data_IF_648704539313
#
_entry.id   IF_648704539313
#
_cell.length_a   1.000
_cell.length_b   1.000
_cell.length_c   1.000
_cell.angle_alpha   90.00
_cell.angle_beta   90.00
_cell.angle_gamma   90.00
#
_symmetry.space_group_name_H-M   'P 1'
#
loop_
_entity.id
_entity.type
_entity.pdbx_description
1 polymer ?
#
# COMPACT_ATOMS: atom_id res chain seq x y z
N UNK A 1 15.18 7.38 -4.80
CA UNK A 1 14.32 6.80 -3.83
C UNK A 1 13.09 7.49 -3.54
N UNK A 2 12.10 7.07 -4.28
CA UNK A 2 10.63 7.91 -3.73
C UNK A 2 10.19 7.09 -2.76
N UNK A 3 10.48 5.61 -2.68
CA UNK A 3 9.92 4.96 -1.60
C UNK A 3 10.08 5.46 -0.10
N UNK A 4 8.63 5.81 0.29
CA UNK A 4 8.94 5.58 1.71
C UNK A 4 7.80 4.79 3.07
N UNK A 5 8.61 4.37 4.22
CA UNK A 5 7.64 3.35 4.98
C UNK A 5 7.66 3.87 6.39
N UNK A 6 6.54 2.97 7.31
CA UNK A 6 6.15 3.34 8.29
C UNK A 6 6.39 1.87 9.26
N UNK A 7 6.82 1.62 10.32
CA UNK A 7 6.47 0.71 11.02
C UNK A 7 6.72 1.14 12.41
N UNK A 8 6.06 0.95 13.48
CA UNK A 8 5.91 1.70 15.30
C UNK A 8 4.78 1.41 15.41
N UNK A 9 5.17 1.01 17.03
CA UNK A 9 3.58 0.90 17.63
C UNK A 9 4.06 2.25 18.63
N UNK A 10 2.30 2.49 18.65
CA UNK A 10 2.26 3.54 19.93
C UNK A 10 0.75 2.88 20.37
N UNK A 11 0.70 3.56 21.65
CA UNK A 11 -0.68 3.69 21.98
C UNK A 11 -1.81 4.62 22.18
N UNK A 12 -2.99 4.13 22.08
CA UNK A 12 -3.88 4.97 21.90
C UNK A 12 -5.44 4.41 21.91
N UNK A 13 -6.14 5.38 23.07
CA UNK A 13 -7.74 4.95 23.88
C UNK A 13 -7.60 4.07 24.22
N UNK A 14 -6.46 3.14 25.20
CA UNK A 14 -5.98 2.19 25.71
C UNK A 14 -6.22 0.48 24.83
N UNK A 15 -5.74 0.73 23.46
CA UNK A 15 -4.98 -0.03 22.71
C UNK A 15 -3.60 0.02 22.15
N UNK A 16 -3.14 -0.91 22.28
CA UNK A 16 -1.52 -1.38 21.30
C UNK A 16 -1.95 -0.90 20.21
N UNK A 17 -1.46 -0.22 19.13
CA UNK A 17 -1.78 -0.10 17.82
C UNK A 17 -0.05 -0.47 17.40
N UNK A 18 -0.26 -1.48 15.98
CA UNK A 18 1.07 -1.27 15.42
C UNK A 18 0.43 -0.69 14.06
N UNK A 19 1.42 -0.07 13.46
CA UNK A 19 1.24 0.90 12.57
C UNK A 19 2.50 0.76 11.93
N UNK A 20 1.99 0.44 9.97
CA UNK A 20 2.74 -0.33 8.93
C UNK A 20 2.58 0.37 7.69
N UNK A 21 3.35 0.80 6.71
CA UNK A 21 3.08 0.95 5.72
C UNK A 21 4.43 1.13 4.79
N UNK A 22 3.84 1.23 3.65
CA UNK A 22 4.68 1.61 2.00
C UNK A 22 4.00 2.76 1.40
N UNK A 23 5.04 3.41 1.18
CA UNK A 23 4.56 4.34 0.23
C UNK A 23 5.40 4.66 -1.29
N UNK A 24 4.62 4.09 -2.24
CA UNK A 24 5.89 3.93 -3.38
C UNK A 24 5.15 5.37 -4.06
N UNK A 25 6.09 6.46 -4.01
CA UNK A 25 6.26 7.66 -4.80
C UNK A 25 6.60 7.21 -6.33
N UNK A 26 6.29 8.81 -6.83
CA UNK A 26 6.37 8.82 -8.34
C UNK A 26 6.23 10.11 -8.55
N UNK A 27 7.44 10.69 -9.58
CA UNK A 27 7.19 12.02 -10.02
C UNK A 27 7.63 13.07 -8.87
N UNK A 28 8.29 12.41 -7.96
CA UNK A 28 8.96 13.42 -6.84
C UNK A 28 8.76 12.64 -4.93
N UNK A 29 9.50 13.39 -4.21
CA UNK A 29 9.15 12.71 -3.02
C UNK A 29 8.16 13.34 -1.71
N UNK A 30 7.83 14.41 -2.65
CA UNK A 30 6.62 15.14 -1.07
C UNK A 30 5.54 14.18 -1.17
N UNK A 31 4.86 14.23 -1.73
CA UNK A 31 3.81 13.33 -1.21
C UNK A 31 3.78 11.78 -0.44
N UNK A 32 5.04 11.12 -0.95
CA UNK A 32 5.38 9.67 -0.04
C UNK A 32 5.57 10.18 1.49
N UNK A 33 6.78 11.44 1.22
CA UNK A 33 7.26 11.82 2.65
C UNK A 33 5.85 12.88 3.48
N UNK A 34 4.74 13.18 2.81
CA UNK A 34 3.36 13.64 3.39
C UNK A 34 2.65 12.74 4.02
N UNK A 35 2.48 11.58 3.23
CA UNK A 35 1.89 10.49 3.93
C UNK A 35 2.10 10.10 4.98
N UNK A 36 3.52 9.84 4.56
CA UNK A 36 4.23 9.08 6.28
C UNK A 36 4.08 9.96 7.19
N UNK A 37 4.38 10.98 7.44
CA UNK A 37 4.47 11.97 8.47
C UNK A 37 2.43 11.87 8.78
N UNK A 38 1.67 11.78 7.93
CA UNK A 38 0.01 12.66 8.47
C UNK A 38 -1.07 11.32 8.49
N UNK A 39 -0.61 10.49 7.36
CA UNK A 39 -1.97 9.35 7.24
C UNK A 39 -2.47 8.75 8.22
N UNK A 40 -1.06 8.14 8.80
CA UNK A 40 -1.93 7.24 10.30
C UNK A 40 -2.69 8.48 10.95
N UNK A 41 -1.72 9.70 11.28
CA UNK A 41 -2.56 10.56 12.16
C UNK A 41 -4.49 10.80 11.67
N UNK A 42 -3.86 11.14 10.29
CA UNK A 42 -5.39 11.54 9.80
C UNK A 42 -6.48 10.39 9.69
N UNK A 43 -5.89 8.56 9.81
CA UNK A 43 -6.76 7.29 10.47
C UNK A 43 -7.38 7.45 11.42
N UNK A 44 -6.71 8.08 12.73
CA UNK A 44 -6.80 7.68 13.67
C UNK A 44 -7.54 8.52 14.47
N UNK A 45 -7.62 10.02 13.86
CA UNK A 45 -8.60 11.11 14.42
C UNK A 45 -9.71 11.07 13.69
N UNK A 46 -10.02 10.00 12.62
CA UNK A 46 -11.52 10.03 12.33
C UNK A 46 -12.14 9.60 13.05
N UNK A 47 -13.53 10.39 13.49
CA UNK A 47 -14.34 10.14 14.60
C UNK A 47 -15.01 8.89 14.32
N UNK A 48 -14.91 7.94 13.23
CA UNK A 48 -15.44 6.74 13.02
C UNK A 48 -14.20 5.52 13.35
N UNK A 49 -13.59 6.04 13.86
CA UNK A 49 -12.26 4.91 13.62
C UNK A 49 -12.70 3.86 14.52
N UNK A 50 -12.63 4.38 15.87
CA UNK A 50 -13.06 3.22 16.80
C UNK A 50 -14.14 2.30 16.63
N UNK A 51 -14.96 3.00 15.91
CA UNK A 51 -16.56 2.01 15.78
C UNK A 51 -17.06 1.52 14.40
N UNK A 52 -16.17 2.14 13.44
CA UNK A 52 -16.27 1.72 11.78
C UNK A 52 -14.88 1.94 11.26
N UNK A 53 -13.74 1.28 11.80
CA UNK A 53 -12.60 1.17 11.07
C UNK A 53 -12.59 1.50 9.24
N UNK A 54 -13.22 1.04 9.01
CA UNK A 54 -13.65 0.72 7.37
C UNK A 54 -14.05 1.85 6.97
N UNK A 55 -14.96 2.56 7.51
CA UNK A 55 -15.25 3.84 6.66
C UNK A 55 -14.60 4.77 7.42
N UNK A 56 -13.91 4.83 8.69
CA UNK A 56 -12.46 5.85 8.91
C UNK A 56 -11.88 5.81 8.01
N UNK A 57 -11.07 4.48 7.78
CA UNK A 57 -9.93 4.71 6.69
C UNK A 57 -10.34 5.05 5.18
N UNK A 58 -11.36 4.70 4.67
CA UNK A 58 -11.88 5.62 3.63
C UNK A 58 -11.93 6.98 3.24
N UNK A 59 -12.28 7.54 4.81
CA UNK A 59 -12.56 9.08 4.94
C UNK A 59 -11.35 9.93 4.83
N UNK A 60 -10.47 9.16 5.72
CA UNK A 60 -9.30 9.68 6.01
C UNK A 60 -8.26 9.77 4.52
N UNK A 61 -8.76 8.52 3.60
CA UNK A 61 -7.82 8.52 2.57
C UNK A 61 -7.97 9.46 1.59
N UNK A 62 -9.81 9.93 1.57
CA UNK A 62 -10.47 10.45 0.90
C UNK A 62 -9.68 12.04 1.38
N UNK A 63 -10.14 12.47 2.18
CA UNK A 63 -9.58 13.82 3.05
C UNK A 63 -7.84 14.06 3.05
N UNK A 64 -7.09 13.12 2.71
CA UNK A 64 -5.89 13.36 2.80
C UNK A 64 -5.32 13.79 1.27
N UNK A 65 -5.72 12.81 -0.06
CA UNK A 65 -6.13 13.24 -1.01
C UNK A 65 -6.29 14.58 -1.23
N UNK A 66 -7.25 14.84 -0.65
CA UNK A 66 -8.15 16.19 -0.81
C UNK A 66 -7.06 16.94 -0.52
N UNK A 67 -6.86 17.15 0.67
CA UNK A 67 -5.83 17.98 0.62
C UNK A 67 -4.29 18.36 0.45
N UNK A 68 -3.37 17.12 -0.15
CA UNK A 68 -2.17 17.00 -1.12
C UNK A 68 -2.99 17.48 -2.79
N UNK A 69 -4.21 17.23 -3.41
CA UNK A 69 -4.27 17.86 -4.53
C UNK A 69 -4.82 19.85 -4.37
N UNK A 70 -5.24 20.45 -3.35
CA UNK A 70 -5.56 21.60 -3.14
C UNK A 70 -4.07 21.66 -3.07
N UNK A 71 -3.03 21.76 -2.31
CA UNK A 71 -1.70 21.99 -1.62
C UNK A 71 -0.22 21.28 -3.14
N UNK A 72 -0.75 20.83 -3.92
CA UNK A 72 -0.16 20.81 -5.36
C UNK A 72 0.93 21.26 -5.28
N UNK A 73 1.10 22.84 -5.71
CA UNK A 73 1.70 23.93 -5.65
C UNK A 73 2.69 23.97 -4.94
N UNK A 74 2.67 23.23 -4.03
CA UNK A 74 4.28 22.87 -2.31
C UNK A 74 4.36 21.51 -2.25
N UNK A 75 3.51 20.60 -2.52
CA UNK A 75 3.85 19.13 -2.15
C UNK A 75 4.33 18.34 -3.61
N UNK A 76 4.11 18.74 -4.95
CA UNK A 76 4.30 19.24 -6.45
C UNK A 76 3.21 18.27 -7.47
N UNK A 77 3.91 17.57 -8.23
CA UNK A 77 3.05 17.73 -9.07
C UNK A 77 2.78 15.90 -9.14
N UNK A 78 3.46 15.11 -8.42
CA UNK A 78 3.76 13.54 -8.23
C UNK A 78 2.70 12.98 -7.45
N UNK A 79 2.92 11.47 -7.24
CA UNK A 79 1.85 10.92 -6.54
C UNK A 79 2.52 9.83 -5.68
N UNK A 80 1.76 9.17 -5.16
CA UNK A 80 2.32 7.83 -4.27
C UNK A 80 1.09 6.51 -3.92
N UNK A 81 1.20 5.80 -4.05
CA UNK A 81 0.83 4.83 -3.99
C UNK A 81 0.58 4.74 -1.64
N UNK A 82 -0.52 4.13 -1.32
CA UNK A 82 -0.36 3.42 -0.06
C UNK A 82 -0.82 2.01 -0.15
N UNK A 83 0.32 0.86 0.92
CA UNK A 83 -0.85 0.39 1.37
C UNK A 83 -0.54 0.13 2.65
N UNK A 84 -1.29 0.17 3.40
CA UNK A 84 -1.37 0.81 5.14
C UNK A 84 -1.91 -0.24 5.48
N UNK A 85 -1.00 -1.27 6.99
CA UNK A 85 -1.94 -1.84 7.60
C UNK A 85 -1.85 -1.84 9.12
N UNK A 86 -2.40 -1.70 9.84
CA UNK A 86 -3.03 -1.28 11.36
C UNK A 86 -3.54 -2.51 12.11
N UNK A 87 -2.11 -3.04 13.25
CA UNK A 87 -2.91 -4.04 14.08
C UNK A 87 -3.66 -3.52 15.17
N UNK A 88 -4.38 -4.21 15.81
CA UNK A 88 -5.24 -3.68 16.94
C UNK A 88 -5.06 -4.95 18.04
N UNK A 89 -3.95 -4.26 19.28
CA UNK A 89 -3.85 -5.62 20.33
C UNK A 89 -3.74 -6.83 19.65
N UNK A 90 -3.00 -6.78 19.18
CA UNK A 90 -2.55 -8.36 18.14
C UNK A 90 -3.33 -8.53 17.48
N UNK A 91 -4.91 -8.63 18.07
CA UNK A 91 -5.94 -9.44 17.48
C UNK A 91 -6.76 -8.95 16.59
N UNK A 92 -6.81 -7.89 15.99
CA UNK A 92 -7.18 -7.31 14.61
C UNK A 92 -6.41 -6.67 13.37
N UNK A 93 -6.34 -6.77 12.42
CA UNK A 93 -5.90 -6.91 10.99
C UNK A 93 -6.38 -5.87 10.54
N UNK A 94 -6.45 -4.61 10.15
CA UNK A 94 -7.07 -3.53 9.42
C UNK A 94 -5.99 -3.43 8.18
N UNK A 95 -6.24 -3.41 6.82
CA UNK A 95 -5.14 -3.48 5.49
C UNK A 95 -6.27 -2.43 4.73
N UNK A 96 -5.66 -1.11 4.16
CA UNK A 96 -6.34 -0.69 3.06
C UNK A 96 -5.13 -0.14 1.82
N UNK A 97 -5.55 -0.53 0.93
CA UNK A 97 -4.37 -0.29 -0.30
C UNK A 97 -5.19 0.83 -1.10
N UNK A 98 -3.78 1.65 -1.72
CA UNK A 98 -4.29 2.65 -3.06
C UNK A 98 -2.98 2.27 -3.56
N UNK A 99 -3.24 1.91 -5.46
CA UNK A 99 -1.89 1.60 -6.00
C UNK A 99 -2.07 0.20 -6.39
N UNK A 100 -0.21 -0.13 -6.65
CA UNK A 100 0.00 -1.69 -7.32
C UNK A 100 0.65 -2.06 -5.82
N UNK A 101 1.22 -1.04 -4.76
CA UNK A 101 1.62 -1.69 -3.31
C UNK A 101 1.31 -2.84 -2.72
N UNK A 102 1.31 -3.83 -2.76
CA UNK A 102 0.85 -5.25 -1.98
C UNK A 102 0.90 -5.71 -0.63
N UNK A 103 -0.17 -6.38 -0.14
CA UNK A 103 -0.06 -7.03 1.23
C UNK A 103 -0.35 -8.31 0.62
N UNK A 104 -0.01 -9.31 1.61
CA UNK A 104 0.57 -11.08 1.11
C UNK A 104 0.45 -11.63 2.83
N UNK A 105 -0.57 -12.14 3.05
CA UNK A 105 -0.72 -12.88 4.48
C UNK A 105 -0.19 -14.26 3.97
N UNK A 106 0.70 -14.74 5.36
CA UNK A 106 1.02 -16.47 5.49
C UNK A 106 -0.26 -16.62 6.16
N UNK A 107 -0.83 -17.99 5.90
CA UNK A 107 -2.16 -18.07 6.64
C UNK A 107 -1.77 -19.75 6.11
N UNK A 108 -1.43 -20.31 7.53
CA UNK A 108 -1.28 -21.98 7.19
C UNK A 108 -0.39 -22.07 6.21
N UNK A 109 1.13 -21.40 6.10
CA UNK A 109 2.03 -21.87 5.24
C UNK A 109 2.00 -21.24 3.59
N UNK A 110 0.80 -21.09 3.34
CA UNK A 110 0.22 -20.50 1.70
C UNK A 110 0.15 -18.80 1.82
N UNK A 111 0.28 -18.37 1.13
CA UNK A 111 0.11 -16.89 0.49
C UNK A 111 -1.31 -16.57 0.22
N UNK A 112 -1.54 -15.68 0.77
CA UNK A 112 -2.65 -15.29 0.81
C UNK A 112 -3.04 -13.55 0.22
N UNK A 113 -3.19 -12.96 -0.79
CA UNK A 113 -2.86 -11.70 -1.39
C UNK A 113 -4.51 -10.98 -0.30
N UNK A 114 -4.00 -10.39 0.55
CA UNK A 114 -5.32 -9.28 1.21
C UNK A 114 -6.14 -7.93 0.20
N UNK A 115 -5.12 -7.41 -0.63
CA UNK A 115 -5.27 -6.08 -0.82
C UNK A 115 -5.52 -6.58 -2.96
N UNK A 116 -6.04 -5.86 -3.67
CA UNK A 116 -6.12 -5.68 -4.88
C UNK A 116 -4.94 -4.52 -5.60
N UNK A 117 -4.19 -4.76 -6.44
CA UNK A 117 -3.46 -3.97 -7.28
C UNK A 117 -4.41 -3.24 -8.37
N UNK A 118 -4.18 -2.16 -8.07
CA UNK A 118 -5.17 -0.76 -8.98
C UNK A 118 -4.75 -0.71 -9.76
N UNK A 119 -4.28 -1.86 -11.08
CA UNK A 119 -4.01 -1.89 -12.11
C UNK A 119 -4.57 -1.26 -13.34
N UNK A 120 -4.38 0.14 -14.43
CA UNK A 120 -5.14 0.61 -15.28
C UNK A 120 -6.09 -0.17 -16.57
N UNK A 121 -5.77 -1.87 -16.60
CA UNK A 121 -6.49 -2.49 -17.56
C UNK A 121 -7.64 -2.64 -16.77
N UNK A 122 -7.31 -3.00 -15.15
CA UNK A 122 -8.76 -3.85 -14.37
C UNK A 122 -9.65 -2.71 -14.04
N UNK A 123 -9.07 -1.56 -13.96
CA UNK A 123 -10.20 -0.37 -13.53
C UNK A 123 -10.79 0.73 -15.31
N UNK A 124 -10.19 0.13 -15.85
CA UNK A 124 -10.77 0.10 -17.37
C UNK A 124 -11.81 0.94 -17.73
N UNK A 125 -12.69 0.26 -17.56
CA UNK A 125 -14.20 0.73 -17.05
C UNK A 125 -14.93 1.60 -16.56
N UNK A 126 -14.30 2.28 -15.25
CA UNK A 126 -14.44 3.30 -14.53
C UNK A 126 -13.44 4.25 -15.47
N UNK A 127 -12.40 4.48 -15.53
CA UNK A 127 -11.57 5.16 -16.30
C UNK A 127 -12.33 5.97 -17.75
N UNK A 128 -12.97 5.10 -18.82
CA UNK A 128 -13.26 5.45 -19.94
C UNK A 128 -14.62 6.21 -19.71
N UNK A 129 -15.34 5.69 -18.74
CA UNK A 129 -16.82 5.85 -18.05
C UNK A 129 -16.39 7.50 -17.86
N UNK A 130 -15.29 8.10 -17.23
CA UNK A 130 -14.83 9.66 -17.20
C UNK A 130 -14.45 10.31 -17.85
N UNK A 131 -13.73 9.46 -19.36
CA UNK A 131 -13.75 10.75 -20.30
C UNK A 131 -12.03 10.57 -20.59
N UNK A 132 -11.90 9.22 -20.06
CA UNK A 132 -10.19 8.88 -19.74
C UNK A 132 -9.90 7.69 -20.83
N UNK A 133 -8.80 7.13 -20.67
CA UNK A 133 -8.49 6.16 -21.53
C UNK A 133 -7.53 5.21 -21.19
N UNK A 134 -7.40 3.61 -21.35
CA UNK A 134 -5.89 3.06 -21.08
C UNK A 134 -5.61 2.58 -22.63
N UNK A 135 -4.51 2.82 -22.29
CA UNK A 135 -3.15 2.08 -23.48
C UNK A 135 -1.63 1.61 -23.11
N UNK A 136 -1.72 0.88 -24.06
CA UNK A 136 -0.35 -0.04 -23.61
C UNK A 136 0.35 0.03 -24.67
N UNK A 137 1.57 0.99 -24.79
CA UNK A 137 2.85 0.79 -25.75
C UNK A 137 3.81 -0.11 -26.20
N UNK A 138 3.71 -0.62 -26.99
CA UNK A 138 4.66 -1.77 -27.44
C UNK A 138 6.19 -2.05 -26.25
N UNK A 139 5.86 -2.91 -25.15
CA UNK A 139 6.97 -3.02 -24.68
C UNK A 139 6.54 -2.27 -23.38
N UNK A 140 5.82 -1.77 -23.35
CA UNK A 140 5.43 -0.96 -21.96
C UNK A 140 4.31 -1.89 -21.09
N UNK A 141 4.11 -1.10 -19.80
CA UNK A 141 3.19 -1.44 -19.53
C UNK A 141 1.62 -0.41 -19.33
N UNK A 142 0.28 -1.24 -19.61
CA UNK A 142 -1.08 0.04 -19.03
C UNK A 142 -0.78 1.17 -18.35
N UNK A 143 -1.04 2.00 -19.44
CA UNK A 143 -1.49 3.40 -18.27
C UNK A 143 -2.25 3.78 -18.55
N UNK A 144 -3.06 4.71 -17.57
CA UNK A 144 -4.31 5.94 -17.53
C UNK A 144 -3.70 7.00 -18.84
N UNK A 145 -4.65 7.61 -19.40
CA UNK A 145 -4.00 8.87 -20.41
C UNK A 145 -2.77 8.00 -20.87
N UNK A 146 -1.89 7.22 -21.50
CA UNK A 146 -1.21 7.06 -21.54
C UNK A 146 0.56 7.79 -20.85
N UNK A 147 -0.19 8.29 -18.91
CA UNK A 147 1.16 8.45 -18.59
C UNK A 147 1.50 7.62 -17.18
N UNK A 148 0.31 7.17 -16.45
CA UNK A 148 0.64 6.43 -15.52
C UNK A 148 0.24 5.20 -14.94
N UNK A 149 0.76 4.15 -14.70
CA UNK A 149 1.01 3.04 -14.49
C UNK A 149 -0.17 2.16 -13.56
N UNK A 150 -1.02 3.00 -12.77
CA UNK A 150 -1.37 2.76 -11.50
C UNK A 150 -2.69 3.53 -11.76
N UNK A 151 -3.88 2.96 -12.03
CA UNK A 151 -5.18 3.68 -11.73
C UNK A 151 -5.71 4.29 -10.61
N UNK A 152 -5.13 4.12 -9.39
CA UNK A 152 -5.74 4.44 -7.75
C UNK A 152 -4.50 5.34 -7.14
N UNK A 153 -4.07 6.52 -6.86
CA UNK A 153 -2.80 7.12 -6.38
C UNK A 153 -3.22 7.72 -5.41
N UNK A 154 -2.58 8.88 -4.28
CA UNK A 154 -2.60 10.28 -3.83
C UNK A 154 -1.79 10.97 -5.00
N UNK A 155 -2.29 12.01 -5.06
CA UNK A 155 -1.57 13.11 -5.74
C UNK A 155 -1.89 13.28 -7.09
N UNK A 156 -1.13 13.06 -7.99
CA UNK A 156 -1.53 13.05 -9.40
C UNK A 156 -2.38 14.53 -10.29
N UNK A 157 -2.32 15.49 -9.67
CA UNK A 157 -3.12 16.25 -9.73
C UNK A 157 -3.56 16.42 -11.59
N UNK A 158 -2.65 16.70 -12.31
CA UNK A 158 -3.49 16.47 -13.96
C UNK A 158 -4.18 14.90 -14.42
N UNK A 159 -3.94 14.15 -13.72
CA UNK A 159 -4.81 12.86 -13.41
C UNK A 159 -6.32 12.76 -12.97
N UNK A 160 -6.09 13.76 -12.29
CA UNK A 160 -7.15 13.77 -10.65
C UNK A 160 -8.56 13.35 -11.15
N UNK A 161 -8.82 13.35 -12.82
CA UNK A 161 -10.26 13.22 -12.82
C UNK A 161 -10.53 12.27 -13.11
N UNK A 162 -9.30 10.94 -13.70
CA UNK A 162 -9.34 9.89 -13.99
C UNK A 162 -9.08 8.62 -13.36
N UNK A 163 -7.88 9.13 -12.52
CA UNK A 163 -7.71 8.59 -10.79
C UNK A 163 -9.09 8.51 -9.67
N UNK A 164 -8.98 7.21 -8.97
CA UNK A 164 -9.57 7.01 -7.59
C UNK A 164 -8.51 7.65 -6.33
N UNK A 165 -8.77 7.47 -5.59
CA UNK A 165 -7.62 7.84 -4.22
C UNK A 165 -8.84 6.83 -3.28
N UNK A 166 -10.14 6.43 -3.74
CA UNK A 166 -10.81 5.65 -3.04
C UNK A 166 -9.96 4.22 -2.56
N UNK A 167 -9.39 3.84 -1.26
CA UNK A 167 -9.00 2.70 -0.91
C UNK A 167 -9.91 1.28 -0.62
N UNK A 168 -9.29 -0.15 -0.95
CA UNK A 168 -10.12 -1.12 -0.64
C UNK A 168 -9.70 -1.32 0.60
N UNK A 169 -10.43 -1.92 1.70
CA UNK A 169 -10.25 -1.79 2.28
C UNK A 169 -10.59 -2.99 3.48
N UNK A 170 -9.65 -4.17 3.89
CA UNK A 170 -10.31 -5.28 4.50
C UNK A 170 -9.67 -5.27 6.44
N UNK A 171 -10.53 -5.98 6.50
CA UNK A 171 -10.51 -6.80 8.05
C UNK A 171 -10.17 -8.27 8.24
N UNK A 172 -8.87 -8.13 9.21
CA UNK A 172 -8.80 -9.76 9.03
C UNK A 172 -8.32 -9.95 10.78
N UNK A 173 -9.46 -10.56 11.70
CA UNK A 173 -8.97 -11.56 12.84
C UNK A 173 -7.87 -11.96 13.02
N UNK A 174 -6.42 -11.56 13.73
CA UNK A 174 -5.41 -12.55 13.73
C UNK A 174 -6.02 -13.55 14.70
N UNK A 175 -5.77 -14.80 14.14
CA UNK A 175 -5.64 -16.01 14.73
C UNK A 175 -4.10 -16.95 14.70
N UNK A 176 -4.23 -18.04 15.78
CA UNK A 176 -3.20 -18.84 15.26
C UNK A 176 -2.43 -19.61 13.75
N UNK A 177 -3.52 -19.49 12.91
CA UNK A 177 -3.23 -19.93 11.53
C UNK A 177 -2.53 -19.10 10.91
N UNK A 178 -2.34 -17.58 11.37
CA UNK A 178 -1.99 -16.56 10.74
C UNK A 178 -0.35 -16.06 11.30
N UNK A 179 0.62 -16.11 10.49
CA UNK A 179 1.89 -16.42 11.31
C UNK A 179 2.49 -14.67 10.86
N UNK A 180 2.41 -14.12 9.47
CA UNK A 180 3.12 -13.07 9.43
C UNK A 180 2.33 -12.56 7.89
N UNK A 181 2.42 -11.27 7.93
CA UNK A 181 1.77 -10.55 6.43
C UNK A 181 3.12 -9.48 5.67
N UNK A 182 3.20 -9.56 4.83
CA UNK A 182 4.62 -9.04 3.91
C UNK A 182 3.51 -7.68 3.04
N UNK A 183 3.89 -6.33 3.10
CA UNK A 183 4.08 -5.83 2.65
C UNK A 183 4.80 -5.28 1.57
N UNK A 184 4.62 -5.16 0.65
CA UNK A 184 5.99 -4.25 -0.05
C UNK A 184 5.30 -3.48 -1.28
N UNK A 185 6.32 -2.96 -1.84
CA UNK A 185 6.12 -1.78 -3.37
C UNK A 185 6.08 -2.79 -4.13
N UNK A 186 5.53 -2.51 -5.62
CA UNK A 186 5.46 -3.09 -6.68
C UNK A 186 6.99 -3.62 -7.03
N UNK A 187 8.21 -2.97 -6.63
CA UNK A 187 9.30 -3.51 -6.84
C UNK A 187 9.86 -5.16 -6.68
N UNK A 188 9.32 -4.95 -5.72
CA UNK A 188 9.30 -6.69 -5.11
C UNK A 188 8.12 -7.59 -6.25
N UNK A 189 6.72 -7.00 -6.14
CA UNK A 189 6.17 -8.06 -6.65
C UNK A 189 6.45 -8.09 -8.32
N UNK A 190 7.10 -6.93 -8.90
CA UNK A 190 6.69 -7.34 -10.32
C UNK A 190 7.69 -8.26 -10.78
N UNK A 191 8.79 -9.31 -9.78
CA UNK A 191 9.62 -10.12 -9.67
C UNK A 191 9.48 -11.35 -9.53
N UNK A 192 8.94 -11.15 -7.91
CA UNK A 192 8.24 -12.67 -7.48
C UNK A 192 6.76 -12.65 -7.06
N UNK A 193 6.41 -13.98 -7.08
CA UNK A 193 5.08 -14.89 -6.97
C UNK A 193 4.86 -14.56 -5.47
N UNK A 194 3.85 -14.60 -5.18
CA UNK A 194 3.05 -14.27 -3.66
C UNK A 194 3.41 -15.62 -2.92
N UNK A 195 3.35 -16.47 -3.39
CA UNK A 195 3.92 -18.30 -2.32
C UNK A 195 5.57 -18.18 -2.68
N UNK A 196 6.00 -17.80 -3.35
CA UNK A 196 7.47 -17.40 -3.57
C UNK A 196 8.24 -16.73 -3.03
N UNK A 197 7.21 -15.65 -2.45
CA UNK A 197 8.19 -14.80 -1.08
C UNK A 197 7.50 -15.06 0.04
N UNK A 198 6.52 -15.81 0.63
CA UNK A 198 5.66 -16.60 1.71
C UNK A 198 7.25 -17.97 1.68
N UNK A 199 6.84 -18.22 0.53
CA UNK A 199 8.19 -19.24 0.94
C UNK A 199 9.50 -19.31 1.03
N UNK A 200 10.05 -18.23 0.83
CA UNK A 200 11.48 -17.36 0.76
C UNK A 200 11.66 -17.17 2.11
N UNK A 201 10.66 -17.03 3.05
CA UNK A 201 10.73 -16.10 4.25
C UNK A 201 10.02 -17.43 5.88
N UNK A 202 9.35 -17.73 5.47
CA UNK A 202 8.51 -18.35 6.29
C UNK A 202 9.14 -18.93 7.50
N UNK A 203 10.64 -19.46 7.32
CA UNK A 203 11.48 -20.57 8.67
C UNK A 203 12.13 -18.84 8.99
N UNK A 204 12.31 -17.63 7.99
CA UNK A 204 13.36 -16.73 9.25
C UNK A 204 12.24 -16.29 10.21
N UNK A 205 12.52 -16.24 11.23
CA UNK A 205 11.89 -15.81 12.80
C UNK A 205 11.92 -14.37 13.21
N UNK A 206 13.20 -13.48 12.83
CA UNK A 206 13.37 -12.38 12.50
C UNK A 206 12.94 -11.58 11.49
N UNK A 207 11.92 -10.57 11.23
CA UNK A 207 11.02 -9.93 10.61
C UNK A 207 11.69 -9.06 10.04
N UNK A 208 13.21 -8.12 10.34
CA UNK A 208 13.94 -7.21 9.63
C UNK A 208 15.05 -8.39 8.60
N UNK A 209 15.43 -9.50 9.09
CA UNK A 209 15.93 -10.47 8.57
C UNK A 209 14.88 -10.73 7.13
N UNK A 210 14.02 -11.28 7.41
CA UNK A 210 13.16 -11.56 6.32
C UNK A 210 12.91 -10.39 5.28
N UNK A 211 12.68 -9.65 5.82
CA UNK A 211 12.06 -8.27 4.68
C UNK A 211 13.48 -7.94 4.00
N UNK A 212 14.47 -7.98 4.24
CA UNK A 212 16.03 -8.23 4.07
C UNK A 212 16.26 -9.08 2.71
N UNK A 213 16.34 -10.18 3.10
CA UNK A 213 16.01 -11.69 2.17
C UNK A 213 15.16 -11.14 1.25
N UNK A 214 13.51 -10.42 1.10
CA UNK A 214 13.09 -10.16 0.09
C UNK A 214 13.77 -9.47 -0.91
N UNK A 215 14.13 -8.60 -0.17
CA UNK A 215 14.29 -7.15 -1.25
C UNK A 215 15.93 -7.55 -1.43
N UNK A 216 16.70 -8.55 -0.81
CA UNK A 216 18.06 -8.92 -1.65
C UNK A 216 17.52 -9.28 -2.76
N UNK A 217 16.44 -10.65 -2.43
CA UNK A 217 16.51 -11.63 -3.64
C UNK A 217 15.73 -10.86 -4.71
N UNK A 218 14.91 -9.81 -4.76
CA UNK A 218 14.52 -8.62 -5.76
C UNK A 218 15.52 -7.83 -6.75
N UNK A 219 16.78 -7.55 -5.76
CA UNK A 219 17.69 -7.37 -6.61
C UNK A 219 18.30 -8.05 -7.75
N UNK A 220 18.34 -9.49 -7.11
CA UNK A 220 19.18 -10.11 -7.56
C UNK A 220 18.10 -10.99 -9.02
N UNK A 221 16.85 -10.49 -8.63
CA UNK A 221 16.20 -10.97 -10.00
C UNK A 221 16.46 -9.38 -10.48
N UNK A 222 17.30 -8.98 -10.98
CA UNK A 222 17.56 -7.48 -11.64
C UNK A 222 15.45 -6.15 -11.40
N UNK A 223 14.96 -6.61 -10.00
CA UNK A 223 14.30 -5.07 -10.32
C UNK A 223 14.70 -4.29 -10.88
N UNK A 224 13.71 -3.64 -11.60
CA UNK A 224 14.31 -1.95 -11.73
C UNK A 224 13.47 -1.07 -11.11
N UNK A 225 13.12 -1.12 -10.03
CA UNK A 225 12.49 -0.43 -9.10
C UNK A 225 12.79 -0.12 -8.23
N UNK A 226 12.64 0.76 -6.73
CA UNK A 226 12.76 1.14 -5.97
C UNK A 226 12.10 -0.08 -5.13
N UNK A 227 12.76 -0.79 -3.76
CA UNK A 227 12.19 -1.85 -3.23
C UNK A 227 12.02 -1.66 -1.68
N UNK A 228 10.45 -1.69 -1.29
CA UNK A 228 10.31 -1.17 0.20
C UNK A 228 10.06 -2.86 0.34
N UNK A 229 9.80 -2.90 1.56
CA UNK A 229 9.58 -4.37 2.23
C UNK A 229 9.46 -4.13 3.57
N UNK A 230 7.94 -4.54 4.46
CA UNK A 230 7.58 -4.89 5.53
C UNK A 230 7.21 -6.03 5.69
N UNK A 231 8.12 -6.93 7.02
CA UNK A 231 7.22 -8.23 7.26
C UNK A 231 6.83 -8.14 8.80
N UNK A 232 5.54 -8.21 8.99
CA UNK A 232 5.17 -8.27 10.41
C UNK A 232 4.92 -9.62 10.72
N UNK A 233 5.32 -10.06 11.96
CA UNK A 233 5.50 -11.43 12.62
C UNK A 233 4.21 -11.25 13.27
N UNK A 234 3.37 -12.31 13.98
CA UNK A 234 2.58 -12.57 14.82
C UNK A 234 3.00 -13.42 15.23
N UNK A 235 2.51 -13.32 17.42
CA UNK A 235 3.01 -14.33 17.93
C UNK A 235 2.29 -15.20 18.17
N UNK A 236 1.76 -16.38 17.96
CA UNK A 236 0.80 -17.12 17.77
C UNK A 236 1.63 -18.28 18.57
#
# INVERSE_FOLDING_TARGET
MEDYHVAKYRNENNHELGLFAIFDGHMGESVPSYLKANLFNNILEEPLFWRDPHSAMKNAYCSTNKYILENSNQLGHGGSTAVTAIVIDGKDLWIANVGDSRAVLCERGTANQLTVDHEPHAERSRIEKQGGFVTTFPGDVPRVNGQLAVARAFGDKSLRAHLSSEPDVRHIPIDSTIKFVILASDGLWKVMKNEEAIDLVKSIKDPQAAAKRLTTEALARKSKDDISCIVIRFRC
#
